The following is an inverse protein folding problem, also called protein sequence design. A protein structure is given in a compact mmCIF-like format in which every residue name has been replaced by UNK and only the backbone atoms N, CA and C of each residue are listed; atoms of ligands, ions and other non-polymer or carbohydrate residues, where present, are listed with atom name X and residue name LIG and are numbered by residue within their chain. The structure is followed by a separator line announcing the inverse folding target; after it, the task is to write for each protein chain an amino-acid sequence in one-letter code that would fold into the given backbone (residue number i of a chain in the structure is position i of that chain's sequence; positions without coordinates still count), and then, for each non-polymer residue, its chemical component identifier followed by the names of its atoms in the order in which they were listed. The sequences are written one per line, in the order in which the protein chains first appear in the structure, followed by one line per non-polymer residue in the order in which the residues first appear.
data_IF_736121590931
#
_entry.id   IF_736121590931
#
_cell.length_a   1.000
_cell.length_b   1.000
_cell.length_c   1.000
_cell.angle_alpha   90.00
_cell.angle_beta   90.00
_cell.angle_gamma   90.00
#
_symmetry.space_group_name_H-M   'P 1'
#
loop_
_entity.id
_entity.type
_entity.pdbx_description
1 polymer ?
#
# COMPACT_ATOMS: atom_id res chain seq x y z
N UNK A 1 10.58 10.09 39.58
CA UNK A 1 9.15 10.56 38.32
C UNK A 1 8.77 9.43 37.52
N UNK A 2 7.48 8.74 37.86
CA UNK A 2 6.93 7.60 37.53
C UNK A 2 7.13 8.26 35.65
N UNK A 3 8.10 7.68 34.90
CA UNK A 3 8.18 8.01 33.81
C UNK A 3 7.19 7.09 33.24
N UNK A 4 5.85 7.63 32.60
CA UNK A 4 5.14 6.54 31.94
C UNK A 4 6.18 5.87 30.17
N UNK A 5 5.69 4.68 30.74
CA UNK A 5 7.28 4.42 30.10
C UNK A 5 6.66 4.04 28.28
N UNK A 6 7.86 4.65 27.58
CA UNK A 6 7.09 5.15 26.26
C UNK A 6 6.70 4.22 25.21
N UNK A 7 6.06 2.75 25.59
CA UNK A 7 5.46 2.06 24.77
C UNK A 7 3.81 2.47 25.01
N UNK A 8 3.61 2.64 26.22
CA UNK A 8 2.57 3.59 26.34
C UNK A 8 1.81 4.20 25.31
N UNK A 9 2.26 5.29 24.52
CA UNK A 9 2.47 6.48 23.73
C UNK A 9 1.93 5.82 22.84
N UNK A 10 2.55 4.80 22.11
CA UNK A 10 2.96 4.05 20.95
C UNK A 10 1.67 3.07 20.57
N UNK A 11 1.39 2.95 22.10
CA UNK A 11 0.20 2.09 21.62
C UNK A 11 -0.85 2.62 21.93
N UNK A 12 -1.29 3.75 22.54
CA UNK A 12 -1.84 4.75 22.41
C UNK A 12 -2.61 5.51 21.26
N UNK A 13 -1.21 5.62 20.46
CA UNK A 13 -1.65 6.27 18.59
C UNK A 13 -2.05 4.80 18.04
N UNK A 14 -1.16 3.98 18.12
CA UNK A 14 -1.42 2.42 17.26
C UNK A 14 -3.19 2.31 17.37
N UNK A 15 -3.78 2.43 18.48
CA UNK A 15 -5.22 2.21 19.24
C UNK A 15 -6.39 3.61 18.57
N UNK A 16 -5.81 4.43 18.30
CA UNK A 16 -6.38 5.57 17.89
C UNK A 16 -6.65 5.28 16.78
N UNK A 17 -5.75 4.74 16.36
CA UNK A 17 -5.46 4.40 14.79
C UNK A 17 -6.57 3.33 13.72
N UNK A 18 -6.49 2.09 14.85
CA UNK A 18 -6.88 0.85 14.43
C UNK A 18 -8.24 1.12 14.92
N UNK A 19 -8.93 1.88 15.85
CA UNK A 19 -10.30 2.50 15.74
C UNK A 19 -10.60 3.69 14.68
N UNK A 20 -9.91 4.32 14.28
CA UNK A 20 -10.23 5.25 12.76
C UNK A 20 -10.78 4.23 12.03
N UNK A 21 -9.68 3.30 11.89
CA UNK A 21 -10.13 2.55 10.43
C UNK A 21 -11.23 1.47 10.79
N UNK A 22 -11.51 1.28 11.97
CA UNK A 22 -12.83 0.29 12.35
C UNK A 22 -14.01 0.74 12.15
N UNK A 23 -13.96 2.47 12.19
CA UNK A 23 -15.12 3.18 12.07
C UNK A 23 -14.92 3.36 10.35
N UNK A 24 -14.04 3.37 9.98
CA UNK A 24 -13.87 3.69 8.23
C UNK A 24 -14.50 2.23 7.62
N UNK A 25 -15.93 1.94 7.92
CA UNK A 25 -16.23 0.50 6.99
C UNK A 25 -16.20 0.46 5.84
N UNK A 26 -14.53 0.56 5.47
CA UNK A 26 -14.17 0.05 4.12
C UNK A 26 -13.76 -1.09 4.27
N UNK A 27 -14.33 -2.03 3.45
CA UNK A 27 -13.47 -3.74 3.45
C UNK A 27 -11.86 -3.90 3.47
N UNK A 28 -11.50 -3.13 2.37
CA UNK A 28 -10.44 -2.74 2.20
C UNK A 28 -9.33 -3.11 3.10
N UNK A 29 -9.13 -1.72 3.99
CA UNK A 29 -8.74 -1.71 5.11
C UNK A 29 -8.28 -3.18 6.09
N UNK A 30 -9.34 -4.26 6.20
CA UNK A 30 -9.62 -4.90 6.83
C UNK A 30 -8.00 -5.54 7.00
N UNK A 31 -7.26 -6.19 6.20
CA UNK A 31 -5.83 -6.39 6.24
C UNK A 31 -5.21 -5.36 6.96
N UNK A 32 -4.80 -3.95 6.20
CA UNK A 32 -4.22 -2.84 7.23
C UNK A 32 -4.69 -3.21 8.99
N UNK A 33 -6.20 -3.33 9.44
CA UNK A 33 -6.55 -3.49 10.29
C UNK A 33 -6.02 -5.04 11.10
N UNK A 34 -5.61 -5.38 10.41
CA UNK A 34 -5.17 -7.03 10.89
C UNK A 34 -3.66 -6.66 11.25
N UNK A 35 -2.83 -5.99 10.32
CA UNK A 35 -1.65 -5.73 10.61
C UNK A 35 -1.47 -4.88 11.86
N UNK A 36 -1.98 -3.86 11.78
CA UNK A 36 -2.23 -2.89 12.99
C UNK A 36 -2.68 -3.44 14.61
N UNK A 37 -3.23 -4.48 14.46
CA UNK A 37 -3.48 -5.42 15.78
C UNK A 37 -2.21 -6.00 16.13
N UNK A 38 -1.88 -6.67 15.07
CA UNK A 38 -0.77 -7.01 15.15
C UNK A 38 0.67 -6.52 15.73
N UNK A 39 1.09 -5.27 15.01
CA UNK A 39 2.04 -4.75 16.17
C UNK A 39 1.28 -3.76 17.19
N UNK A 40 0.09 -3.85 18.08
CA UNK A 40 -0.66 -3.47 18.73
C UNK A 40 -0.42 -4.82 19.83
N UNK A 41 -0.61 -5.86 19.42
CA UNK A 41 -0.43 -6.87 20.33
C UNK A 41 1.39 -6.96 20.50
N UNK A 42 2.60 -6.56 19.80
CA UNK A 42 3.34 -6.68 20.12
C UNK A 42 4.10 -5.66 21.20
N UNK A 43 3.53 -4.30 21.27
CA UNK A 43 4.01 -2.99 21.90
C UNK A 43 3.41 -3.29 23.21
N UNK A 44 2.13 -3.60 23.17
CA UNK A 44 1.43 -4.75 24.38
C UNK A 44 1.95 -5.12 25.07
N UNK A 45 2.63 -6.76 24.52
CA UNK A 45 3.29 -7.18 25.43
C UNK A 45 4.73 -6.71 25.81
N UNK A 46 5.32 -6.05 25.29
CA UNK A 46 6.63 -5.07 25.13
C UNK A 46 6.15 -4.45 26.43
N UNK A 47 5.16 -3.53 26.94
CA UNK A 47 4.67 -2.52 27.70
C UNK A 47 4.75 -3.51 29.23
N UNK A 48 3.71 -4.31 28.72
CA UNK A 48 3.78 -5.67 30.14
C UNK A 48 4.88 -6.09 30.56
N UNK A 49 5.64 -6.29 29.59
CA UNK A 49 7.15 -6.97 30.43
C UNK A 49 7.73 -5.88 30.88
N UNK A 50 7.58 -4.60 30.62
CA UNK A 50 8.32 -4.01 31.74
C UNK A 50 7.74 -3.48 32.73
N UNK A 51 6.67 -4.21 33.01
CA UNK A 51 5.65 -4.00 34.39
C UNK A 51 5.73 -5.50 35.26
N UNK A 52 5.89 -6.75 34.45
CA UNK A 52 6.02 -7.86 34.91
C UNK A 52 7.19 -8.75 34.52
N UNK A 53 8.12 -9.39 35.26
CA UNK A 53 8.79 -9.73 34.60
C UNK A 53 8.67 -11.30 34.49
N UNK A 54 7.88 -11.52 34.12
CA UNK A 54 7.09 -12.88 33.98
C UNK A 54 8.09 -13.57 32.66
N UNK A 55 8.20 -14.94 32.35
CA UNK A 55 8.93 -15.70 31.50
C UNK A 55 7.56 -15.90 30.59
N UNK A 56 6.25 -16.30 30.63
CA UNK A 56 5.61 -16.49 30.09
C UNK A 56 5.75 -15.08 29.12
N UNK A 57 5.57 -13.83 29.33
CA UNK A 57 5.25 -12.73 28.72
C UNK A 57 6.88 -12.91 27.48
N UNK A 58 7.72 -13.07 27.84
CA UNK A 58 9.15 -13.03 27.11
C UNK A 58 8.84 -14.23 26.27
N UNK A 59 7.87 -15.46 26.51
CA UNK A 59 7.38 -16.23 24.94
C UNK A 59 7.10 -15.87 24.34
N UNK A 60 5.49 -15.57 24.69
CA UNK A 60 4.55 -14.59 23.73
C UNK A 60 5.08 -13.45 23.46
N UNK A 61 5.82 -12.77 23.67
CA UNK A 61 6.89 -11.66 23.19
C UNK A 61 7.51 -12.49 21.64
N UNK A 62 8.18 -13.18 22.26
CA UNK A 62 9.05 -14.01 20.54
C UNK A 62 8.25 -14.35 19.73
N UNK A 63 7.02 -15.08 19.96
CA UNK A 63 6.40 -15.49 19.14
C UNK A 63 5.41 -14.49 18.04
N UNK A 64 4.98 -13.66 19.06
CA UNK A 64 4.11 -12.17 18.49
C UNK A 64 5.65 -11.56 17.43
N UNK A 65 6.84 -11.77 17.76
CA UNK A 65 7.29 -11.13 16.51
C UNK A 65 7.40 -11.91 15.51
N UNK A 66 7.75 -13.23 15.72
CA UNK A 66 8.22 -14.23 14.30
C UNK A 66 7.02 -14.33 13.53
N UNK A 67 5.91 -14.33 14.39
CA UNK A 67 4.67 -13.99 13.21
C UNK A 67 4.29 -12.54 12.66
N UNK A 68 4.38 -11.73 13.04
CA UNK A 68 4.24 -10.15 12.66
C UNK A 68 4.86 -9.82 11.16
N UNK A 69 6.09 -10.26 10.42
CA UNK A 69 6.37 -10.16 9.44
C UNK A 69 5.70 -11.16 8.37
N UNK A 70 5.58 -12.50 8.41
CA UNK A 70 4.76 -12.95 7.86
C UNK A 70 3.20 -12.72 6.73
N UNK A 71 2.36 -12.65 8.80
CA UNK A 71 1.25 -11.82 8.77
C UNK A 71 1.06 -10.43 7.93
N UNK A 72 2.09 -9.58 7.88
CA UNK A 72 2.09 -8.03 7.08
C UNK A 72 2.36 -8.71 5.79
N UNK A 73 3.05 -9.21 5.39
CA UNK A 73 3.07 -10.21 3.58
C UNK A 73 1.69 -10.61 3.46
N UNK A 74 1.19 -11.45 4.21
CA UNK A 74 0.13 -11.46 3.74
C UNK A 74 -0.94 -10.51 3.42
N UNK A 75 -1.28 -9.79 4.27
CA UNK A 75 -2.05 -8.91 4.58
C UNK A 75 -1.70 -8.30 3.39
N UNK A 76 -0.61 -7.63 3.02
CA UNK A 76 -0.30 -6.55 1.77
C UNK A 76 -0.27 -7.33 0.22
N UNK A 77 -0.41 -8.54 0.47
CA UNK A 77 0.21 -9.77 -1.04
C UNK A 77 -1.20 -9.60 -1.40
N UNK A 78 -2.36 -10.33 -0.40
CA UNK A 78 -3.73 -10.69 -0.55
C UNK A 78 -4.32 -9.79 -1.82
N UNK A 79 -3.90 -8.59 -2.12
CA UNK A 79 -4.42 -7.63 -3.38
C UNK A 79 -3.76 -7.60 -4.44
N UNK A 80 -2.29 -8.94 -5.00
CA UNK A 80 -1.60 -8.86 -5.82
C UNK A 80 -2.11 -10.06 -6.36
N UNK A 81 -2.20 -10.38 -7.48
CA UNK A 81 -2.29 -11.49 -8.73
C UNK A 81 -1.36 -12.96 -8.10
N UNK A 82 -0.71 -12.65 -7.03
CA UNK A 82 0.51 -13.59 -7.40
C UNK A 82 -0.18 -14.70 -6.41
N UNK A 83 -1.60 -14.76 -5.71
CA UNK A 83 -1.68 -15.80 -4.54
C UNK A 83 -1.79 -17.30 -5.44
N UNK A 84 -0.79 -18.25 -5.05
CA UNK A 84 -1.02 -19.57 -5.40
C UNK A 84 0.29 -20.27 -6.07
N UNK A 85 1.14 -19.19 -6.35
CA UNK A 85 2.80 -19.98 -6.90
C UNK A 85 3.24 -20.90 -5.67
N UNK A 86 4.11 -21.87 -6.04
CA UNK A 86 5.42 -22.96 -5.21
C UNK A 86 6.00 -22.34 -4.54
N UNK A 87 6.35 -20.74 -4.76
CA UNK A 87 7.16 -19.66 -3.93
C UNK A 87 6.56 -19.52 -2.56
N UNK A 88 5.00 -19.48 -2.57
CA UNK A 88 4.40 -19.28 -1.60
C UNK A 88 4.82 -20.48 -0.04
N UNK A 89 4.68 -21.63 -0.59
CA UNK A 89 5.86 -22.26 0.67
C UNK A 89 6.97 -22.20 1.13
N UNK A 90 7.40 -21.43 0.35
CA UNK A 90 8.84 -20.96 0.72
C UNK A 90 8.96 -19.86 1.53
N UNK A 91 7.76 -18.92 1.17
CA UNK A 91 7.66 -17.60 2.26
C UNK A 91 7.40 -18.81 3.89
N UNK A 92 6.79 -19.39 3.97
CA UNK A 92 6.03 -19.95 5.47
C UNK A 92 7.34 -20.80 5.99
N UNK A 93 8.44 -21.16 4.56
CA UNK A 93 9.69 -21.60 5.53
C UNK A 93 10.66 -21.19 6.59
N UNK A 94 10.51 -19.88 6.07
CA UNK A 94 11.21 -19.07 7.15
C UNK A 94 10.95 -18.78 8.61
N UNK A 95 9.60 -18.05 8.60
CA UNK A 95 8.92 -18.45 10.08
C UNK A 95 8.67 -19.67 10.67
N UNK A 96 8.59 -20.78 10.40
CA UNK A 96 9.29 -22.21 10.69
C UNK A 96 10.35 -22.43 11.36
N UNK A 97 11.40 -21.95 10.55
CA UNK A 97 12.95 -22.28 11.08
C UNK A 97 13.45 -21.07 11.94
N UNK A 98 12.82 -20.15 12.22
CA UNK A 98 12.61 -18.59 13.20
C UNK A 98 12.51 -19.22 14.13
N UNK A 99 10.79 -20.03 13.87
CA UNK A 99 10.60 -20.71 15.88
C UNK A 99 11.53 -21.66 16.11
N UNK A 100 11.81 -22.94 15.32
CA UNK A 100 12.88 -24.03 15.75
C UNK A 100 14.21 -22.88 16.40
N UNK A 101 14.78 -22.39 15.68
CA UNK A 101 15.58 -21.40 15.99
C UNK A 101 15.71 -20.94 17.11
N UNK A 102 14.23 -20.50 17.57
CA UNK A 102 13.79 -19.74 19.05
C UNK A 102 13.59 -21.15 20.14
N UNK A 103 13.06 -22.15 19.71
CA UNK A 103 13.41 -23.38 21.12
C UNK A 103 14.75 -24.03 21.14
N UNK A 104 15.07 -24.31 19.86
CA UNK A 104 16.58 -25.22 19.76
C UNK A 104 17.48 -24.32 20.22
N UNK A 105 17.83 -23.12 19.90
CA UNK A 105 19.11 -21.96 20.12
C UNK A 105 18.70 -20.49 20.70
N UNK A 106 18.36 -20.53 21.93
CA UNK A 106 17.78 -18.99 22.37
C UNK A 106 18.49 -18.33 22.02
N UNK A 107 19.82 -17.79 21.97
CA UNK A 107 20.89 -17.32 22.16
C UNK A 107 21.14 -16.44 20.43
N UNK A 108 20.09 -17.56 19.29
CA UNK A 108 20.43 -16.95 18.00
C UNK A 108 18.98 -16.22 17.63
N UNK A 109 17.98 -16.10 18.41
CA UNK A 109 17.08 -15.54 18.09
C UNK A 109 16.61 -14.56 17.45
N UNK A 110 17.74 -13.38 17.77
CA UNK A 110 17.74 -12.37 17.21
C UNK A 110 18.73 -11.89 15.78
N UNK A 111 19.46 -12.49 15.72
CA UNK A 111 19.78 -12.57 14.46
C UNK A 111 18.62 -13.70 13.28
N UNK A 112 18.03 -14.60 13.91
CA UNK A 112 16.52 -14.83 13.04
C UNK A 112 15.47 -13.55 13.22
N UNK A 113 14.77 -13.33 14.03
CA UNK A 113 14.16 -12.47 13.81
C UNK A 113 14.96 -11.15 12.60
N UNK A 114 16.16 -10.76 13.25
CA UNK A 114 16.57 -9.53 12.18
C UNK A 114 16.25 -10.24 10.88
N UNK A 115 17.07 -11.53 10.62
CA UNK A 115 16.72 -11.72 9.06
C UNK A 115 15.54 -12.00 8.58
N UNK A 116 14.28 -12.24 9.38
CA UNK A 116 12.82 -12.56 9.20
C UNK A 116 12.78 -11.14 9.02
N UNK A 117 12.41 -10.20 9.83
CA UNK A 117 12.17 -8.79 9.42
C UNK A 117 12.57 -8.30 8.02
N UNK A 118 14.03 -7.62 7.86
CA UNK A 118 14.92 -7.80 6.76
C UNK A 118 14.27 -8.57 5.20
N UNK A 119 14.22 -9.48 5.40
CA UNK A 119 13.64 -10.58 4.28
C UNK A 119 12.17 -10.36 3.84
N UNK A 120 11.14 -10.31 4.83
CA UNK A 120 10.08 -9.62 4.57
C UNK A 120 9.54 -8.38 4.25
N UNK A 121 10.59 -7.44 5.21
CA UNK A 121 10.04 -5.93 4.39
C UNK A 121 11.06 -5.66 3.17
N UNK A 122 12.13 -6.08 2.68
CA UNK A 122 12.78 -6.02 1.61
C UNK A 122 11.70 -6.53 0.38
N UNK A 123 10.96 -7.89 0.51
CA UNK A 123 10.15 -8.12 -0.19
C UNK A 123 8.89 -7.49 -0.48
N UNK A 124 8.59 -6.52 0.54
CA UNK A 124 7.34 -5.80 0.21
C UNK A 124 7.40 -4.75 -0.53
N UNK A 125 9.15 -3.95 -0.06
CA UNK A 125 9.23 -3.00 -0.66
C UNK A 125 9.80 -3.62 -2.27
N UNK A 126 9.82 -4.42 -2.58
CA UNK A 126 10.53 -5.03 -3.92
C UNK A 126 9.11 -5.04 -4.84
N UNK A 127 7.89 -5.64 -4.00
CA UNK A 127 6.72 -5.70 -4.48
C UNK A 127 5.89 -4.22 -4.90
N UNK A 128 6.14 -3.20 -3.74
CA UNK A 128 5.86 -1.80 -3.95
C UNK A 128 6.07 -1.07 -5.11
N UNK A 129 7.87 -1.34 -5.57
CA UNK A 129 8.51 -0.98 -6.85
C UNK A 129 8.30 -0.96 -7.70
N UNK A 130 7.66 -2.98 -7.90
CA UNK A 130 6.83 -3.01 -9.30
C UNK A 130 5.75 -2.09 -9.68
N UNK A 131 5.11 -1.37 -9.02
CA UNK A 131 3.75 -0.17 -9.32
C UNK A 131 2.83 -1.08 -8.95
N UNK A 132 2.11 -0.09 -9.23
CA UNK A 132 0.40 -0.05 -8.67
C UNK A 132 -0.33 -0.87 -9.47
N UNK A 133 0.13 -1.24 -10.91
CA UNK A 133 -1.05 -2.27 -11.82
C UNK A 133 -0.70 -3.80 -10.95
N UNK A 134 0.53 -4.00 -9.78
CA UNK A 134 0.79 -5.28 -9.55
C UNK A 134 -0.51 -5.52 -8.35
N UNK A 135 -1.19 -4.82 -7.96
CA UNK A 135 -2.42 -4.54 -6.84
C UNK A 135 -3.70 -4.90 -7.83
N UNK A 136 -3.35 -6.33 -8.76
CA UNK A 136 -4.64 -6.66 -10.08
C UNK A 136 -5.92 -6.15 -9.12
N UNK A 137 -5.98 -6.87 -7.60
CA UNK A 137 -7.97 -6.68 -7.45
C UNK A 137 -7.98 -5.64 -6.20
N UNK A 138 -7.10 -4.87 -5.89
CA UNK A 138 -7.34 -3.27 -5.69
C UNK A 138 -8.05 -2.59 -6.39
N UNK A 139 -9.15 -1.62 -6.38
CA UNK A 139 -9.92 -0.70 -7.16
C UNK A 139 -8.81 0.37 -7.31
N UNK A 140 -8.89 0.23 -8.92
CA UNK A 140 -8.01 1.32 -9.61
C UNK A 140 -7.92 2.90 -8.88
N UNK A 141 -8.55 3.36 -8.39
CA UNK A 141 -8.30 4.97 -7.23
C UNK A 141 -7.75 4.63 -6.04
N UNK A 142 -7.28 3.24 -5.44
CA UNK A 142 -7.02 2.26 -4.42
C UNK A 142 -5.49 2.02 -4.72
N UNK A 143 -5.54 1.70 -5.52
CA UNK A 143 -4.36 0.77 -5.98
C UNK A 143 -2.91 1.57 -5.48
N UNK A 144 -2.88 2.89 -5.82
CA UNK A 144 -2.11 4.36 -5.85
C UNK A 144 -1.23 3.97 -3.92
N UNK A 145 -2.77 3.94 -3.10
CA UNK A 145 -2.61 4.21 -1.71
C UNK A 145 -2.06 2.73 -1.16
N UNK A 146 -2.48 1.34 -1.82
CA UNK A 146 -2.36 0.20 -1.51
C UNK A 146 -0.72 0.05 -1.51
N UNK A 147 -0.42 0.60 -2.66
CA UNK A 147 1.26 0.41 -3.22
C UNK A 147 2.17 0.91 -2.17
N UNK A 148 2.00 2.42 -1.76
CA UNK A 148 2.35 3.46 -0.85
C UNK A 148 2.19 2.59 0.36
N UNK A 149 1.42 1.77 0.72
CA UNK A 149 0.85 1.39 2.30
C UNK A 149 2.26 0.25 2.42
N UNK A 150 2.02 -0.33 1.22
CA UNK A 150 3.21 -1.20 1.13
C UNK A 150 4.50 -1.44 1.55
N UNK A 151 4.82 0.00 0.39
CA UNK A 151 6.53 0.54 0.88
C UNK A 151 6.31 1.13 2.11
N UNK A 152 5.67 1.54 2.72
CA UNK A 152 5.72 2.12 4.44
C UNK A 152 5.96 0.62 5.25
N UNK A 153 5.27 -0.40 4.66
CA UNK A 153 5.50 -1.11 6.12
C UNK A 153 6.45 -2.07 5.96
N UNK A 154 7.33 -2.02 4.55
CA UNK A 154 8.26 -2.82 4.25
C UNK A 154 9.31 -1.83 4.69
N UNK A 155 9.51 -0.79 4.78
CA UNK A 155 10.37 0.20 5.61
C UNK A 155 10.25 0.07 6.56
N UNK A 156 8.99 -0.02 7.59
CA UNK A 156 8.78 -0.48 8.49
C UNK A 156 9.60 -1.85 9.51
N UNK A 157 9.36 -2.63 8.86
CA UNK A 157 9.87 -3.78 9.13
C UNK A 157 11.43 -3.95 8.71
N UNK A 158 12.07 -3.67 7.80
CA UNK A 158 13.43 -3.24 7.60
C UNK A 158 13.96 -2.35 8.63
N UNK A 159 13.45 -0.88 9.48
CA UNK A 159 13.79 -0.56 10.09
C UNK A 159 13.66 -0.93 11.42
N UNK A 160 12.44 -2.25 12.19
CA UNK A 160 12.40 -2.76 13.17
C UNK A 160 13.42 -3.91 13.12
N UNK A 161 13.79 -4.51 11.76
CA UNK A 161 15.03 -5.56 12.02
C UNK A 161 16.67 -4.90 12.23
N UNK A 162 16.45 -3.94 11.93
CA UNK A 162 18.19 -2.52 12.20
C UNK A 162 18.18 -2.49 14.01
N UNK A 163 16.94 -2.24 13.87
CA UNK A 163 17.01 -1.37 16.13
C UNK A 163 17.12 -3.05 16.29
N UNK A 164 16.72 -4.07 16.03
CA UNK A 164 16.97 -5.30 16.91
C UNK A 164 18.39 -5.59 16.80
N UNK A 165 18.57 -5.58 15.50
CA UNK A 165 20.38 -5.78 15.71
C UNK A 165 21.43 -4.96 16.27
N UNK A 166 20.57 -3.48 16.40
CA UNK A 166 22.05 -2.85 17.01
C UNK A 166 21.38 -2.86 18.51
N UNK A 167 20.50 -3.36 18.99
CA UNK A 167 19.97 -4.20 20.58
C UNK A 167 20.80 -5.23 20.78
N UNK A 168 20.81 -6.14 19.83
CA UNK A 168 21.64 -7.48 20.30
C UNK A 168 22.89 -6.62 20.12
N UNK A 169 23.61 -6.20 19.37
CA UNK A 169 24.98 -5.53 19.12
C UNK A 169 25.30 -5.00 20.56
N UNK A 170 24.16 -3.92 21.31
CA UNK A 170 24.62 -3.60 22.28
C UNK A 170 24.64 -4.39 23.64
N UNK A 171 23.91 -5.04 23.38
CA UNK A 171 23.67 -6.59 24.49
C UNK A 171 25.19 -7.29 24.85
N UNK A 172 25.87 -7.58 23.68
CA UNK A 172 27.66 -8.33 23.13
C UNK A 172 28.52 -7.93 23.55
N UNK A 173 28.03 -6.21 23.31
CA UNK A 173 29.99 -5.54 23.40
C UNK A 173 29.74 -4.27 24.50
N UNK A 174 28.30 -3.97 24.53
CA UNK A 174 28.39 -2.54 25.50
C UNK A 174 27.11 -3.24 26.91
N UNK A 175 27.00 -4.54 26.96
CA UNK A 175 26.43 -5.30 28.46
C UNK A 175 24.71 -4.79 28.24
N UNK A 176 24.32 -4.34 27.47
CA UNK A 176 22.71 -3.62 27.53
C UNK A 176 22.33 -2.68 27.92
N UNK A 177 23.32 -1.68 28.03
CA UNK A 177 23.56 -0.14 28.77
C UNK A 177 22.82 0.90 28.11
N UNK A 178 22.36 0.68 26.52
CA UNK A 178 21.67 1.46 25.97
C UNK A 178 20.61 1.36 25.41
N UNK A 179 20.35 -0.32 25.48
CA UNK A 179 19.27 -0.71 24.66
C UNK A 179 18.11 -0.37 25.14
N UNK A 180 18.04 0.96 26.33
CA UNK A 180 16.91 1.35 26.88
C UNK A 180 16.46 2.39 25.83
N UNK A 181 18.05 3.39 25.53
CA UNK A 181 17.93 4.34 24.80
C UNK A 181 17.56 4.08 23.23
N UNK A 182 17.74 2.77 23.22
CA UNK A 182 17.56 2.47 21.46
C UNK A 182 16.63 1.95 21.06
N UNK A 183 15.22 1.25 22.20
CA UNK A 183 13.92 0.94 22.05
C UNK A 183 13.46 2.10 22.47
N UNK A 184 13.96 3.55 22.70
CA UNK A 184 12.71 4.69 23.11
C UNK A 184 13.27 5.54 21.51
N UNK A 185 14.31 5.59 21.01
CA UNK A 185 14.31 6.42 19.99
C UNK A 185 13.36 5.73 18.75
N UNK A 186 13.98 4.57 18.49
CA UNK A 186 13.12 3.20 17.65
C UNK A 186 11.68 3.81 17.38
N UNK A 187 11.04 3.90 18.94
CA UNK A 187 9.17 3.88 19.52
C UNK A 187 9.37 5.56 18.89
N UNK A 188 10.25 6.63 18.89
CA UNK A 188 10.24 7.56 18.92
C UNK A 188 9.83 8.20 17.23
N UNK A 189 11.08 7.72 16.47
CA UNK A 189 11.19 7.18 14.86
C UNK A 189 9.84 6.54 13.96
N UNK A 190 8.84 5.39 14.91
CA UNK A 190 7.95 4.92 14.67
C UNK A 190 6.78 5.66 14.39
N UNK A 191 6.64 6.33 14.89
CA UNK A 191 5.28 7.51 15.24
C UNK A 191 5.44 8.56 13.80
N UNK A 192 6.38 9.18 13.52
CA UNK A 192 6.15 9.62 12.41
C UNK A 192 6.20 8.90 11.22
N UNK A 193 6.38 7.69 10.75
CA UNK A 193 6.64 6.55 9.89
C UNK A 193 4.83 6.09 9.52
N UNK A 194 4.33 5.99 10.73
CA UNK A 194 2.81 5.64 10.63
C UNK A 194 2.12 7.02 10.40
N UNK A 195 2.54 8.11 10.40
CA UNK A 195 1.64 9.48 10.50
C UNK A 195 2.02 9.83 9.28
N UNK A 196 3.63 9.70 8.63
CA UNK A 196 3.61 9.66 7.15
C UNK A 196 2.30 8.66 6.10
N UNK A 197 2.89 7.24 6.53
CA UNK A 197 1.75 6.53 5.61
C UNK A 197 0.46 6.75 5.93
N UNK A 198 -0.41 7.59 6.74
CA UNK A 198 -1.56 8.39 6.34
C UNK A 198 -1.69 9.13 5.66
N UNK A 199 -0.88 10.15 6.42
CA UNK A 199 -1.00 11.78 5.47
C UNK A 199 -0.56 11.65 4.01
N UNK A 200 0.33 10.64 3.88
CA UNK A 200 0.92 10.31 2.24
C UNK A 200 -0.33 10.02 1.30
N UNK A 201 -1.42 9.62 1.82
CA UNK A 201 -2.89 8.98 1.53
C UNK A 201 -3.36 10.23 0.19
N UNK A 202 -2.30 11.57 -0.10
CA UNK A 202 -2.41 12.58 -0.96
C UNK A 202 -2.13 12.77 -2.22
N UNK A 203 -0.11 12.45 -1.50
CA UNK A 203 0.96 13.51 -2.36
C UNK A 203 1.95 12.63 -2.88
N UNK A 204 1.74 11.88 -3.52
CA UNK A 204 2.75 11.56 -4.38
C UNK A 204 2.27 11.50 -6.06
N UNK A 205 2.58 12.35 -6.85
CA UNK A 205 3.06 12.14 -8.53
C UNK A 205 4.10 13.07 -8.52
N UNK A 206 5.29 13.04 -8.96
CA UNK A 206 5.89 13.51 -10.70
C UNK A 206 5.91 12.28 -11.60
N UNK A 207 5.51 12.58 -12.33
CA UNK A 207 5.92 11.65 -13.92
C UNK A 207 7.53 11.50 -14.25
N UNK A 208 7.48 10.39 -14.55
CA UNK A 208 8.62 10.10 -15.50
C UNK A 208 10.09 10.08 -14.70
N UNK A 209 10.86 8.50 -14.42
CA UNK A 209 11.91 8.26 -14.99
C UNK A 209 11.45 6.82 -15.20
N UNK A 210 12.10 6.57 -16.33
CA UNK A 210 12.84 5.04 -17.38
C UNK A 210 13.60 4.38 -17.09
N UNK A 211 12.75 3.31 -15.96
CA UNK A 211 14.12 2.30 -15.47
C UNK A 211 13.19 0.84 -15.85
N UNK A 212 14.09 0.36 -16.58
CA UNK A 212 14.39 -1.17 -16.34
C UNK A 212 13.02 -1.99 -16.78
N UNK A 213 12.49 -2.10 -17.44
CA UNK A 213 11.99 -3.47 -18.10
C UNK A 213 12.85 -3.67 -18.86
N UNK A 214 13.61 -4.81 -18.26
CA UNK A 214 14.53 -6.12 -18.34
C UNK A 214 14.61 -7.08 -17.18
N UNK A 215 14.14 -8.11 -17.10
CA UNK A 215 14.11 -9.24 -18.66
C UNK A 215 12.99 -10.36 -18.67
N UNK A 216 12.21 -10.13 -19.73
CA UNK A 216 12.15 -12.15 -20.11
C UNK A 216 11.61 -11.37 -21.82
N UNK A 217 13.02 -10.98 -22.76
CA UNK A 217 12.17 -11.31 -24.13
C UNK A 217 12.42 -12.53 -24.30
N UNK A 218 10.94 -12.97 -25.01
CA UNK A 218 10.99 -13.59 -26.27
C UNK A 218 11.14 -12.80 -27.16
N UNK A 219 11.59 -12.79 -28.38
CA UNK A 219 11.90 -11.85 -29.40
C UNK A 219 10.89 -11.80 -30.44
N UNK A 220 10.31 -11.00 -30.82
CA UNK A 220 9.56 -10.78 -32.05
C UNK A 220 8.15 -11.22 -31.96
N UNK A 221 7.04 -10.90 -31.47
CA UNK A 221 5.63 -10.78 -31.59
C UNK A 221 5.12 -8.86 -31.39
N UNK A 222 5.38 -8.51 -32.26
CA UNK A 222 3.84 -7.73 -32.71
C UNK A 222 3.40 -6.21 -31.64
N UNK A 223 4.23 -5.65 -32.00
CA UNK A 223 3.73 -4.15 -31.77
C UNK A 223 2.57 -3.55 -32.15
N UNK A 224 2.33 -4.35 -33.43
CA UNK A 224 0.69 -4.42 -33.75
C UNK A 224 -0.32 -5.26 -33.18
N UNK A 225 -0.03 -5.97 -32.38
CA UNK A 225 -1.08 -7.08 -31.59
C UNK A 225 -1.66 -6.24 -30.19
N UNK A 226 -0.37 -5.33 -29.79
CA UNK A 226 -0.35 -4.77 -28.55
C UNK A 226 -1.62 -3.00 -29.10
N UNK A 227 -1.18 -3.05 -30.17
CA UNK A 227 -1.84 -1.53 -30.28
C UNK A 227 -3.11 -2.27 -30.35
N UNK A 228 -3.40 -3.70 -31.09
CA UNK A 228 -5.00 -4.02 -31.10
C UNK A 228 -5.30 -4.29 -30.05
N UNK A 229 -4.88 -4.76 -28.61
CA UNK A 229 -5.66 -5.17 -27.66
C UNK A 229 -5.74 -3.90 -27.30
N UNK A 230 -4.77 -2.87 -27.25
CA UNK A 230 -5.62 -1.08 -26.24
C UNK A 230 -6.17 -1.42 -26.94
N UNK A 231 -6.70 -1.04 -28.07
CA UNK A 231 -8.01 -0.34 -28.88
C UNK A 231 -9.06 -1.50 -28.59
N UNK A 232 -9.19 -2.74 -28.44
CA UNK A 232 -10.00 -3.69 -28.19
C UNK A 232 -9.94 -3.09 -26.41
N UNK A 233 -9.41 -3.06 -25.62
CA UNK A 233 -9.46 -2.54 -24.34
C UNK A 233 -10.19 -1.34 -23.99
N UNK A 234 -9.64 -0.16 -25.21
CA UNK A 234 -10.60 0.85 -24.63
C UNK A 234 -11.64 1.13 -25.59
N UNK A 235 -12.08 0.04 -26.20
CA UNK A 235 -13.14 0.15 -27.16
C UNK A 235 -14.37 -0.28 -25.81
N UNK A 236 -14.02 -1.74 -25.08
CA UNK A 236 -14.73 -2.36 -24.09
C UNK A 236 -15.00 -1.93 -23.08
N UNK A 237 -14.19 -0.81 -22.68
CA UNK A 237 -14.27 0.04 -21.89
C UNK A 237 -15.48 1.27 -21.45
N UNK A 238 -15.21 2.12 -22.88
CA UNK A 238 -16.11 3.18 -23.31
C UNK A 238 -17.52 2.22 -23.47
N UNK A 239 -17.44 1.28 -24.51
CA UNK A 239 -18.87 0.76 -24.81
C UNK A 239 -19.71 0.78 -23.58
N UNK A 240 -18.88 -0.51 -22.53
CA UNK A 240 -19.72 -0.97 -21.34
C UNK A 240 -19.64 0.15 -20.19
N UNK A 241 -19.13 1.47 -20.73
CA UNK A 241 -19.05 2.99 -19.61
C UNK A 241 -18.44 2.00 -18.25
N UNK A 242 -17.63 0.77 -18.07
CA UNK A 242 -17.36 0.49 -16.76
C UNK A 242 -16.46 1.57 -16.05
N UNK A 243 -15.81 2.31 -16.99
CA UNK A 243 -14.72 3.69 -15.93
C UNK A 243 -15.87 4.84 -15.11
N UNK A 244 -17.33 4.45 -15.32
CA UNK A 244 -17.87 4.69 -14.50
C UNK A 244 -18.38 4.05 -12.93
N UNK A 245 -17.86 2.68 -13.18
CA UNK A 245 -17.99 2.09 -11.85
C UNK A 245 -17.19 2.56 -10.83
N UNK A 246 -17.03 2.70 -9.61
CA UNK A 246 -16.34 3.31 -8.74
C UNK A 246 -15.64 1.94 -7.85
N UNK A 247 -15.80 1.04 -8.46
CA UNK A 247 -15.42 -0.24 -8.11
C UNK A 247 -14.72 -0.94 -8.90
N UNK A 248 -14.45 -0.42 -10.05
CA UNK A 248 -13.40 -1.00 -10.85
C UNK A 248 -12.35 -1.70 -10.68
N UNK A 249 -11.96 -2.92 -11.07
CA UNK A 249 -10.25 -2.91 -10.36
C UNK A 249 -10.13 -3.74 -11.84
N UNK A 250 -8.47 -3.65 -12.17
CA UNK A 250 -7.83 -4.32 -13.16
C UNK A 250 -8.15 -5.45 -13.54
N UNK A 251 -8.36 -6.35 -12.55
CA UNK A 251 -8.89 -8.02 -12.79
C UNK A 251 -10.33 -7.82 -13.68
N UNK A 252 -11.36 -6.65 -13.34
CA UNK A 252 -12.40 -6.94 -13.67
C UNK A 252 -12.10 -6.10 -15.43
N UNK A 253 -11.33 -5.35 -15.49
CA UNK A 253 -11.77 -4.85 -17.07
C UNK A 253 -11.10 -6.12 -17.99
N UNK A 254 -9.47 -7.01 -17.25
CA UNK A 254 -8.99 -7.91 -18.07
C UNK A 254 -10.04 -8.60 -18.56
N UNK A 255 -10.89 -8.99 -17.33
CA UNK A 255 -12.29 -10.23 -17.65
C UNK A 255 -13.14 -9.41 -18.32
N UNK A 256 -13.47 -8.23 -18.73
CA UNK A 256 -14.54 -7.88 -19.80
C UNK A 256 -13.95 -8.16 -20.78
N UNK A 257 -12.63 -7.54 -21.19
CA UNK A 257 -11.90 -7.55 -22.61
C UNK A 257 -11.57 -9.05 -22.83
N UNK A 258 -11.26 -9.80 -21.81
CA UNK A 258 -10.70 -11.02 -22.31
C UNK A 258 -8.84 -11.40 -22.55
N UNK A 259 -8.56 -9.98 -21.99
CA UNK A 259 -7.05 -10.06 -21.69
C UNK A 259 -6.75 -9.94 -20.36
N UNK A 260 -5.64 -10.69 -20.32
CA UNK A 260 -4.59 -11.15 -18.81
C UNK A 260 -4.42 -8.88 -18.66
N UNK A 261 -4.68 -9.54 -17.04
CA UNK A 261 -4.27 -8.09 -16.65
C UNK A 261 -2.91 -7.08 -16.16
N UNK A 262 -1.81 -8.26 -16.56
CA UNK A 262 -0.72 -7.94 -16.60
C UNK A 262 -0.64 -7.58 -18.02
N UNK A 263 -1.07 -8.44 -19.48
CA UNK A 263 -1.33 -7.83 -20.36
C UNK A 263 -1.71 -6.52 -20.96
N UNK A 264 -2.76 -6.37 -20.35
CA UNK A 264 -3.24 -4.62 -20.30
C UNK A 264 -2.88 -3.30 -19.70
N UNK A 265 -2.13 -4.06 -18.39
CA UNK A 265 -1.25 -3.28 -17.64
C UNK A 265 -0.08 -2.74 -18.77
N UNK A 266 0.73 -3.20 -19.40
CA UNK A 266 1.73 -3.36 -20.62
C UNK A 266 1.41 -2.91 -21.54
N UNK A 267 -0.07 -2.97 -22.10
CA UNK A 267 -0.49 -2.31 -23.38
C UNK A 267 -0.48 -0.79 -23.05
N UNK A 268 -1.68 -0.52 -21.89
CA UNK A 268 -1.66 0.87 -21.36
C UNK A 268 -0.15 1.43 -21.18
N UNK A 269 0.31 0.78 -20.48
CA UNK A 269 1.80 1.68 -20.21
C UNK A 269 2.55 1.77 -21.53
N UNK A 270 3.21 1.18 -22.24
CA UNK A 270 3.30 0.99 -24.03
C UNK A 270 3.32 2.30 -24.63
N UNK A 271 1.74 2.10 -24.93
CA UNK A 271 1.06 3.19 -25.56
C UNK A 271 0.54 4.76 -25.09
N UNK A 272 0.26 4.36 -24.05
CA UNK A 272 -0.61 6.27 -23.65
C UNK A 272 0.80 6.56 -22.34
N UNK A 273 2.15 5.68 -21.96
CA UNK A 273 3.32 6.38 -21.21
C UNK A 273 2.53 6.63 -19.71
N UNK A 274 1.37 6.09 -19.33
CA UNK A 274 1.16 5.94 -18.42
C UNK A 274 0.37 4.63 -17.20
N UNK A 275 -0.25 4.59 -16.52
CA UNK A 275 -0.29 3.74 -15.91
C UNK A 275 -2.43 3.15 -15.83
N UNK A 276 -2.70 2.35 -15.87
CA UNK A 276 -4.32 1.93 -15.78
C UNK A 276 -5.10 2.89 -15.14
N UNK A 277 -4.45 3.05 -14.08
CA UNK A 277 -5.73 3.62 -13.19
C UNK A 277 -5.86 5.56 -13.63
N UNK A 278 -4.50 6.33 -14.19
CA UNK A 278 -4.49 7.25 -14.89
C UNK A 278 -5.24 7.74 -16.15
N UNK A 279 -4.76 6.10 -17.00
CA UNK A 279 -5.67 5.87 -18.18
C UNK A 279 -6.97 6.34 -18.00
N UNK A 280 -7.75 5.05 -16.92
CA UNK A 280 -9.26 5.33 -16.64
C UNK A 280 -10.11 6.49 -16.11
N UNK A 281 -9.11 7.29 -15.31
CA UNK A 281 -9.13 8.56 -14.90
C UNK A 281 -9.22 9.59 -16.03
N UNK A 282 -8.29 10.04 -16.71
CA UNK A 282 -8.66 10.17 -18.23
C UNK A 282 -10.28 10.12 -18.51
N UNK A 283 -10.59 8.93 -18.41
CA UNK A 283 -11.99 9.06 -19.37
C UNK A 283 -12.91 9.58 -18.14
N UNK A 284 -13.15 9.26 -16.84
CA UNK A 284 -13.74 10.02 -15.70
C UNK A 284 -13.50 11.39 -15.64
N UNK A 285 -12.49 11.82 -16.11
CA UNK A 285 -12.31 13.63 -16.12
C UNK A 285 -13.31 13.86 -17.38
N UNK A 286 -12.75 13.60 -18.26
CA UNK A 286 -13.77 13.65 -19.96
C UNK A 286 -15.05 13.65 -19.54
N UNK A 287 -15.60 12.76 -19.25
CA UNK A 287 -16.96 12.71 -18.77
C UNK A 287 -17.42 13.50 -17.62
N UNK A 288 -16.97 14.10 -16.90
CA UNK A 288 -17.06 15.41 -15.77
C UNK A 288 -16.89 16.60 -15.93
N UNK A 289 -16.34 16.58 -17.34
CA UNK A 289 -15.82 18.09 -17.88
C UNK A 289 -17.14 18.42 -18.78
N UNK A 290 -17.91 17.14 -19.67
CA UNK A 290 -19.08 16.96 -20.12
C UNK A 290 -19.61 17.27 -19.46
N UNK A 291 -20.16 16.75 -18.12
CA UNK A 291 -21.08 16.95 -17.19
C UNK A 291 -21.14 18.31 -16.36
N UNK A 292 -19.84 19.26 -16.44
CA UNK A 292 -19.88 20.44 -16.26
C UNK A 292 -20.29 21.42 -17.36
N UNK A 293 -20.06 21.22 -18.27
CA UNK A 293 -20.37 21.88 -19.82
C UNK A 293 -21.76 22.27 -19.97
N UNK A 294 -22.45 20.81 -19.19
CA UNK A 294 -24.03 20.89 -20.23
C UNK A 294 -24.93 20.46 -19.25
N UNK A 295 -24.55 20.94 -17.79
CA UNK A 295 -25.62 20.71 -16.76
C UNK A 295 -25.05 21.89 -16.04
N UNK A 296 -26.26 22.14 -15.24
CA UNK A 296 -26.20 22.41 -13.71
C UNK A 296 -25.67 21.93 -12.16
N UNK A 297 -26.10 20.38 -12.67
CA UNK A 297 -25.83 18.93 -11.85
C UNK A 297 -24.60 19.63 -10.23
N UNK A 298 -24.73 19.11 -8.99
CA UNK A 298 -23.92 19.96 -8.32
C UNK A 298 -22.54 19.39 -8.81
N UNK A 299 -21.35 19.91 -8.30
CA UNK A 299 -19.75 19.71 -8.76
C UNK A 299 -19.49 18.18 -7.73
N UNK A 300 -20.01 18.20 -6.22
CA UNK A 300 -20.19 16.60 -5.96
C UNK A 300 -21.13 15.57 -6.14
N UNK A 301 -21.81 15.67 -7.04
CA UNK A 301 -23.03 14.79 -7.69
C UNK A 301 -22.19 14.08 -9.23
N UNK A 302 -21.47 15.24 -9.87
CA UNK A 302 -20.71 15.13 -11.06
C UNK A 302 -19.54 14.21 -10.83
N UNK A 303 -18.94 14.23 -9.83
CA UNK A 303 -17.79 13.37 -9.14
C UNK A 303 -18.41 11.99 -8.72
N UNK A 304 -19.00 11.76 -8.01
CA UNK A 304 -19.69 10.71 -8.33
C UNK A 304 -20.61 9.78 -9.06
N UNK A 305 -21.20 10.39 -10.30
CA UNK A 305 -21.58 9.91 -11.73
C UNK A 305 -20.37 9.72 -12.39
N UNK A 306 -19.36 10.64 -12.52
CA UNK A 306 -17.92 10.00 -12.87
C UNK A 306 -17.45 9.25 -12.32
N UNK A 307 -17.26 8.16 -11.61
CA UNK A 307 -16.88 7.11 -10.99
C UNK A 307 -16.28 7.63 -9.24
N UNK A 308 -16.16 8.82 -8.93
CA UNK A 308 -15.08 9.13 -8.06
C UNK A 308 -15.64 9.04 -7.19
N UNK A 309 -15.00 8.58 -5.72
CA UNK A 309 -15.47 7.98 -4.65
C UNK A 309 -15.31 9.12 -3.87
N UNK A 310 -14.09 10.19 -3.86
CA UNK A 310 -13.93 10.94 -2.67
C UNK A 310 -13.04 12.21 -3.24
N UNK A 311 -13.67 13.35 -2.88
CA UNK A 311 -13.45 14.65 -3.92
C UNK A 311 -11.92 15.25 -3.65
N UNK A 312 -11.21 14.99 -2.81
CA UNK A 312 -9.95 15.38 -2.93
C UNK A 312 -9.37 14.24 -4.21
N UNK A 313 -9.66 13.31 -4.07
CA UNK A 313 -9.17 12.44 -5.16
C UNK A 313 -9.25 12.80 -6.83
N UNK A 314 -11.10 13.16 -6.53
CA UNK A 314 -11.41 13.57 -8.21
C UNK A 314 -10.83 15.05 -8.64
N UNK A 315 -10.90 16.39 -7.18
CA UNK A 315 -10.18 17.64 -7.60
C UNK A 315 -8.31 17.21 -8.17
N UNK A 316 -8.14 16.71 -7.66
CA UNK A 316 -6.49 16.75 -7.92
C UNK A 316 -6.39 15.91 -9.52
N UNK A 317 -7.00 14.59 -9.73
CA UNK A 317 -6.99 14.78 -10.96
C UNK A 317 -7.25 14.78 -11.86
N UNK A 318 -8.88 16.20 -11.85
CA UNK A 318 -9.29 16.53 -12.66
C UNK A 318 -8.51 18.49 -12.61
N UNK A 319 -7.68 18.43 -11.94
CA UNK A 319 -6.62 19.72 -12.35
C UNK A 319 -5.76 18.66 -13.10
N UNK A 320 -5.37 17.87 -13.01
CA UNK A 320 -3.95 17.18 -13.59
C UNK A 320 -4.45 16.78 -15.09
N UNK A 321 -5.62 16.51 -15.82
CA UNK A 321 -5.58 16.25 -16.73
C UNK A 321 -6.40 17.82 -17.51
N UNK A 322 -7.21 18.60 -16.52
CA UNK A 322 -8.11 19.89 -17.04
C UNK A 322 -7.06 21.46 -16.87
N UNK A 323 -6.06 21.44 -16.26
CA UNK A 323 -4.98 22.84 -15.73
C UNK A 323 -5.84 23.13 -14.83
N UNK A 324 -7.53 22.82 -14.38
CA UNK A 324 -7.62 23.71 -13.16
C UNK A 324 -8.79 23.32 -12.57
N UNK A 325 -9.69 23.85 -11.54
CA UNK A 325 -10.11 22.93 -10.13
C UNK A 325 -11.97 22.81 -11.27
N UNK A 326 -12.89 22.22 -10.55
CA UNK A 326 -13.59 21.69 -11.39
C UNK A 326 -15.02 22.89 -11.47
N UNK A 327 -14.70 23.61 -10.21
CA UNK A 327 -15.48 24.69 -10.13
C UNK A 327 -14.86 26.43 -11.39
N UNK A 328 -13.82 26.22 -11.34
CA UNK A 328 -13.68 26.99 -12.78
C UNK A 328 -13.49 26.68 -13.34
N UNK A 329 -13.63 25.41 -13.98
CA UNK A 329 -13.73 25.22 -15.30
C UNK A 329 -15.28 25.04 -15.71
N UNK A 330 -16.56 25.03 -14.58
CA UNK A 330 -17.70 25.52 -14.87
C UNK A 330 -17.84 26.59 -15.56
N UNK A 331 -17.45 27.58 -13.92
CA UNK A 331 -16.96 29.29 -14.51
C UNK A 331 -17.29 30.22 -15.65
N UNK A 332 -16.06 29.09 -16.54
CA UNK A 332 -14.92 29.19 -17.60
C UNK A 332 -16.01 28.84 -18.61
N UNK A 333 -16.73 27.76 -18.64
CA UNK A 333 -17.52 26.82 -19.48
C UNK A 333 -19.00 28.11 -19.49
N UNK A 334 -19.54 28.47 -18.37
CA UNK A 334 -20.31 29.63 -18.40
C UNK A 334 -20.72 31.01 -19.26
N UNK A 335 -19.61 31.61 -18.69
CA UNK A 335 -18.46 32.39 -19.29
C UNK A 335 -18.86 32.55 -20.70
N UNK A 336 -18.40 31.09 -21.28
CA UNK A 336 -18.35 31.38 -22.90
C UNK A 336 -19.60 30.58 -23.34
N UNK A 337 -20.27 30.66 -22.90
CA UNK A 337 -21.79 30.36 -23.18
C UNK A 337 -22.49 31.55 -23.71
N UNK A 338 -22.25 32.65 -22.78
CA UNK A 338 -22.91 34.15 -22.90
C UNK A 338 -22.04 34.54 -24.20
N UNK A 339 -22.35 34.57 -25.58
CA UNK A 339 -21.99 35.82 -26.25
C UNK A 339 -22.71 37.71 -25.84
N UNK A 340 -21.56 38.48 -26.31
CA UNK A 340 -21.57 39.93 -26.38
C UNK A 340 -22.82 39.96 -26.84
#
# INVERSE_FOLDING_TARGET
MPAIPLPFYTLTVLLLLLLKILFSRHAEYRNVAIFLSGCVILVLLSALRWTFDAIILRQLQSLAAIALPPLAWYCFTSFTGQRGGPKHAAYWLAPVLALIVNLAAPEMTDAALMLLFMGYGSTLIKISRQGVDTFIFSRINDANAATSMTFFAGCFLCFSGAVDLAIAVDFRFFEGAQAPILVALSQTLLLPFIGIAIVFNGKIAPPAEVLSAQQDAAPGHNDEELTAAYHHIEKTLLEGKLFLDHDITLSLIGKASGIAPRQLSRAVNQICGCNVSQWVNGFRVRHAQALLRNTSIPVTQIMLDSGFSTKSHFNKEFARFSGSTPTDYRRLADENLVPD
#
